data_IF_145902354548
#
_entry.id   IF_145902354548
#
_cell.length_a   1.000
_cell.length_b   1.000
_cell.length_c   1.000
_cell.angle_alpha   90.00
_cell.angle_beta   90.00
_cell.angle_gamma   90.00
#
_symmetry.space_group_name_H-M   'P 1'
#
loop_
_entity.id
_entity.type
_entity.pdbx_description
1 polymer ?
#
# COMPACT_ATOMS: atom_id res chain seq x y z
N UNK A 1 -24.36 -19.87 -0.44
CA UNK A 1 -24.24 -20.16 -1.89
C UNK A 1 -22.87 -21.13 -2.52
N UNK A 2 -23.03 -21.64 -3.25
CA UNK A 2 -22.22 -22.80 -3.98
C UNK A 2 -21.24 -22.73 -4.89
N UNK A 3 -20.27 -22.37 -4.98
CA UNK A 3 -19.11 -21.87 -5.99
C UNK A 3 -18.60 -23.48 -6.87
N UNK A 4 -17.96 -23.47 -7.98
CA UNK A 4 -17.35 -24.28 -8.17
C UNK A 4 -16.51 -24.46 -7.62
N UNK A 5 -15.15 -25.50 -7.69
CA UNK A 5 -13.93 -26.09 -7.48
C UNK A 5 -13.06 -26.55 -8.36
N UNK A 6 -12.22 -26.43 -8.88
CA UNK A 6 -11.84 -26.96 -10.04
C UNK A 6 -10.17 -28.29 -9.39
N UNK A 7 -10.23 -29.06 -9.79
CA UNK A 7 -9.19 -29.93 -9.98
C UNK A 7 -8.05 -29.56 -11.11
N UNK A 8 -7.07 -30.07 -11.22
CA UNK A 8 -6.09 -29.58 -11.74
C UNK A 8 -6.40 -30.33 -13.86
N UNK A 9 -7.45 -31.62 -13.04
CA UNK A 9 -7.58 -32.58 -14.27
C UNK A 9 -9.02 -31.85 -15.11
N UNK A 10 -9.24 -30.47 -14.26
CA UNK A 10 -10.62 -29.44 -15.18
C UNK A 10 -11.63 -30.00 -14.43
N UNK A 11 -11.47 -31.35 -13.47
CA UNK A 11 -13.02 -31.82 -12.80
C UNK A 11 -13.71 -30.70 -11.87
N UNK A 12 -15.18 -30.41 -11.96
CA UNK A 12 -15.79 -29.43 -11.26
C UNK A 12 -16.53 -30.39 -9.87
N UNK A 13 -15.90 -29.42 -8.42
CA UNK A 13 -17.06 -30.20 -7.31
C UNK A 13 -17.50 -28.70 -6.63
N UNK A 14 -18.52 -28.96 -6.30
CA UNK A 14 -19.08 -27.31 -5.27
C UNK A 14 -18.39 -27.70 -4.20
N UNK A 15 -18.28 -26.03 -3.42
CA UNK A 15 -18.56 -26.04 -2.25
C UNK A 15 -19.51 -24.89 -1.68
N UNK A 16 -19.68 -25.42 -0.70
CA UNK A 16 -20.69 -24.77 0.17
C UNK A 16 -20.17 -23.72 0.61
N UNK A 17 -20.10 -22.14 0.92
CA UNK A 17 -19.43 -20.67 1.37
C UNK A 17 -20.30 -20.15 1.98
N UNK A 18 -19.92 -19.01 2.89
CA UNK A 18 -20.43 -18.35 3.54
C UNK A 18 -21.23 -17.15 2.39
N UNK A 19 -22.73 -16.72 2.67
CA UNK A 19 -23.04 -15.73 1.79
C UNK A 19 -22.52 -14.45 1.76
N UNK A 20 -22.72 -13.93 3.27
CA UNK A 20 -22.15 -12.80 3.96
C UNK A 20 -20.78 -12.60 3.44
N UNK A 21 -19.93 -13.07 2.99
CA UNK A 21 -18.80 -12.76 2.43
C UNK A 21 -18.47 -12.97 0.85
N UNK A 22 -19.11 -13.66 0.59
CA UNK A 22 -19.44 -13.91 -1.04
C UNK A 22 -20.53 -13.41 -2.13
N UNK A 23 -21.35 -13.25 -1.30
CA UNK A 23 -22.52 -12.26 -1.88
C UNK A 23 -22.57 -10.83 -1.00
N UNK A 24 -22.03 -10.44 -0.71
CA UNK A 24 -21.93 -9.04 0.03
C UNK A 24 -22.21 -7.96 -0.96
N UNK A 25 -23.10 -6.96 -0.69
CA UNK A 25 -23.35 -5.59 -1.69
C UNK A 25 -22.13 -4.70 -1.71
N UNK A 26 -22.18 -4.62 -2.99
CA UNK A 26 -20.78 -3.70 -3.63
C UNK A 26 -21.07 -2.27 -3.65
N UNK A 27 -19.82 -1.97 -2.63
CA UNK A 27 -19.98 -0.49 -2.69
C UNK A 27 -18.49 0.18 -2.81
N UNK A 28 -18.49 0.88 -4.09
CA UNK A 28 -17.35 1.25 -4.65
C UNK A 28 -16.82 2.80 -4.43
N UNK A 29 -17.85 3.43 -3.24
CA UNK A 29 -17.02 4.42 -2.77
C UNK A 29 -16.18 4.05 -1.23
N UNK A 30 -17.01 2.67 -0.54
CA UNK A 30 -16.13 2.37 0.41
C UNK A 30 -14.50 1.34 -0.26
N UNK A 31 -14.87 1.00 -1.44
CA UNK A 31 -13.47 0.17 -2.20
C UNK A 31 -12.53 1.26 -2.70
N UNK A 32 -12.87 2.45 -3.37
CA UNK A 32 -12.15 3.76 -3.47
C UNK A 32 -11.72 4.32 -2.36
N UNK A 33 -12.53 4.60 -1.14
CA UNK A 33 -11.74 5.08 -0.08
C UNK A 33 -10.71 4.22 0.72
N UNK A 34 -10.62 3.02 0.83
CA UNK A 34 -10.11 1.87 1.09
C UNK A 34 -9.05 1.59 0.57
N UNK A 35 -8.82 1.93 -0.50
CA UNK A 35 -7.89 1.62 -1.63
C UNK A 35 -6.67 3.24 -1.82
N UNK A 36 -7.46 4.29 -1.36
CA UNK A 36 -6.67 5.33 -1.45
C UNK A 36 -5.87 5.41 -0.44
N UNK A 37 -6.43 5.17 0.86
CA UNK A 37 -5.74 5.24 2.56
C UNK A 37 -4.80 4.41 2.50
N UNK A 38 -4.79 3.26 1.91
CA UNK A 38 -3.36 2.17 1.70
C UNK A 38 -2.81 2.16 0.71
N UNK A 39 -2.73 3.09 -0.76
CA UNK A 39 -1.77 3.55 -1.29
C UNK A 39 -1.01 4.61 -0.66
N UNK A 40 -2.16 5.73 -0.18
CA UNK A 40 -1.22 6.83 0.79
C UNK A 40 -0.35 6.03 1.71
N UNK A 41 -0.61 4.65 2.69
CA UNK A 41 0.16 4.89 3.25
C UNK A 41 1.25 3.96 3.03
N UNK A 42 1.17 3.24 1.73
CA UNK A 42 2.39 2.77 1.43
C UNK A 42 3.52 3.61 0.78
N UNK A 43 2.97 4.59 -0.14
CA UNK A 43 3.88 5.66 -0.43
C UNK A 43 4.58 6.31 0.55
N UNK A 44 4.07 6.69 1.75
CA UNK A 44 4.21 7.51 2.82
C UNK A 44 4.05 9.36 1.92
N UNK A 45 5.64 10.14 2.31
CA UNK A 45 5.78 11.16 2.09
C UNK A 45 7.25 11.42 1.91
N UNK A 46 8.06 11.92 0.72
CA UNK A 46 9.08 11.70 0.40
C UNK A 46 9.69 12.84 0.35
N UNK A 47 9.26 14.03 0.22
CA UNK A 47 9.54 15.15 0.60
C UNK A 47 9.85 15.25 1.72
N UNK A 48 11.30 15.97 1.73
CA UNK A 48 11.93 17.13 2.80
C UNK A 48 13.12 17.72 2.57
N UNK A 49 12.86 18.50 3.77
CA UNK A 49 13.84 19.81 3.73
C UNK A 49 14.42 19.87 5.18
N UNK A 50 15.81 20.57 4.70
CA UNK A 50 16.35 20.63 5.93
C UNK A 50 16.29 21.50 6.26
N UNK A 51 16.43 21.42 7.98
CA UNK A 51 15.87 22.33 9.60
C UNK A 51 17.00 22.97 9.67
N UNK A 52 17.12 23.93 10.35
CA UNK A 52 18.15 24.74 10.49
C UNK A 52 19.52 23.71 11.51
N UNK A 53 18.99 23.06 12.31
CA UNK A 53 20.06 22.30 12.68
C UNK A 53 20.47 20.91 11.74
N UNK A 54 19.96 20.45 10.85
CA UNK A 54 20.38 19.54 9.63
C UNK A 54 21.62 20.67 8.28
N UNK A 55 21.31 21.94 8.22
CA UNK A 55 21.88 22.62 7.82
C UNK A 55 23.52 22.42 8.00
N UNK A 56 24.45 22.01 7.30
CA UNK A 56 26.02 22.02 7.57
C UNK A 56 26.19 23.16 7.30
N UNK A 57 27.24 23.72 8.30
CA UNK A 57 28.05 25.79 8.49
C UNK A 57 27.96 25.78 10.38
N UNK A 58 29.21 26.82 10.25
CA UNK A 58 29.72 27.25 11.23
C UNK A 58 28.53 27.57 12.22
N UNK A 59 28.94 27.01 13.56
CA UNK A 59 27.71 27.23 15.00
C UNK A 59 28.21 28.61 15.53
N UNK A 60 29.45 28.88 15.33
CA UNK A 60 29.57 30.18 15.90
C UNK A 60 28.46 31.70 15.62
N UNK A 61 28.57 32.45 16.06
CA UNK A 61 27.94 33.64 16.00
C UNK A 61 28.61 34.78 15.20
N UNK A 62 27.68 35.10 14.33
CA UNK A 62 28.32 35.30 12.60
C UNK A 62 29.52 36.64 13.09
N UNK A 63 28.83 37.78 14.14
CA UNK A 63 29.51 39.20 14.39
C UNK A 63 29.10 39.44 16.00
N UNK A 64 30.18 40.75 16.43
CA UNK A 64 30.11 41.11 17.40
C UNK A 64 28.20 41.75 18.25
N UNK A 65 27.90 41.52 19.10
CA UNK A 65 26.17 41.70 19.39
C UNK A 65 25.97 43.42 19.49
N UNK A 66 26.68 43.86 19.19
CA UNK A 66 27.31 45.45 19.56
C UNK A 66 27.86 46.00 18.65
N UNK A 67 27.90 47.29 17.93
CA UNK A 67 29.18 47.84 17.26
C UNK A 67 29.37 47.73 16.01
N UNK A 68 28.48 46.85 15.60
CA UNK A 68 28.21 46.32 13.81
C UNK A 68 27.33 47.26 13.29
N UNK A 69 26.36 47.83 13.02
CA UNK A 69 25.19 48.72 12.77
C UNK A 69 24.04 47.60 11.86
N UNK A 70 24.56 46.51 11.74
CA UNK A 70 23.84 44.95 11.26
C UNK A 70 22.96 44.73 12.30
N UNK A 71 21.67 44.21 11.68
CA UNK A 71 20.83 43.27 12.87
C UNK A 71 21.38 42.08 13.18
N UNK A 72 21.08 41.90 14.68
CA UNK A 72 21.48 40.46 15.00
C UNK A 72 21.32 39.64 14.98
N UNK A 73 22.40 38.52 14.75
CA UNK A 73 21.94 37.19 14.30
C UNK A 73 23.18 36.14 14.92
N UNK A 74 22.92 35.13 14.85
CA UNK A 74 23.51 34.17 15.74
C UNK A 74 24.23 33.39 14.55
N UNK A 75 23.72 32.78 13.75
CA UNK A 75 24.33 31.63 13.02
C UNK A 75 23.39 32.25 11.57
N UNK A 76 24.13 31.93 10.50
CA UNK A 76 23.84 32.09 8.84
C UNK A 76 23.05 30.68 8.90
N UNK A 77 23.13 29.88 9.45
CA UNK A 77 21.56 28.01 9.36
C UNK A 77 20.49 28.88 9.75
N UNK A 78 20.20 30.34 9.77
CA UNK A 78 18.95 30.11 10.40
C UNK A 78 18.18 30.58 9.18
N UNK A 79 16.58 30.26 8.62
CA UNK A 79 15.96 30.46 7.46
C UNK A 79 15.94 31.75 7.13
N UNK A 80 15.80 32.77 7.74
CA UNK A 80 16.26 33.95 6.90
C UNK A 80 17.19 34.47 6.16
N UNK A 81 18.27 33.65 5.94
CA UNK A 81 19.54 33.54 5.56
C UNK A 81 19.34 32.79 4.15
N UNK A 82 19.57 33.15 2.88
CA UNK A 82 19.97 32.30 1.47
C UNK A 82 20.91 30.83 1.96
N UNK A 83 20.15 29.96 1.52
CA UNK A 83 21.05 28.76 2.32
C UNK A 83 20.82 28.21 3.89
N UNK A 84 20.31 29.16 4.53
CA UNK A 84 19.66 28.41 5.73
C UNK A 84 18.76 27.60 5.77
N UNK A 85 18.16 27.06 6.53
CA UNK A 85 17.26 26.08 7.06
C UNK A 85 15.72 26.50 6.52
N UNK A 86 15.21 25.50 5.97
CA UNK A 86 13.32 26.08 6.27
C UNK A 86 12.80 25.90 7.36
N UNK A 87 12.15 26.77 7.51
CA UNK A 87 10.88 26.51 8.79
C UNK A 87 9.76 25.89 8.42
N UNK A 88 9.24 25.23 9.51
CA UNK A 88 8.37 24.33 8.82
C UNK A 88 7.91 23.63 7.55
N UNK A 89 8.94 23.18 6.81
CA UNK A 89 9.17 22.44 5.68
C UNK A 89 8.77 21.24 5.96
N UNK A 90 8.80 20.46 4.54
CA UNK A 90 8.13 18.74 5.10
C UNK A 90 9.30 18.32 5.53
N UNK A 91 9.10 17.70 6.52
CA UNK A 91 10.04 16.51 7.08
C UNK A 91 10.31 15.01 6.81
N UNK A 92 9.79 14.51 5.48
CA UNK A 92 9.74 13.74 5.03
C UNK A 92 9.30 12.34 5.84
N UNK A 93 9.87 10.85 5.73
CA UNK A 93 8.71 9.84 6.09
C UNK A 93 8.58 9.97 7.46
N UNK A 94 9.71 10.40 8.46
CA UNK A 94 9.55 10.47 9.90
C UNK A 94 8.39 10.60 10.20
N UNK A 95 7.97 12.36 9.72
CA UNK A 95 6.79 12.98 10.44
C UNK A 95 5.41 12.21 9.47
N UNK A 96 5.60 11.55 8.66
CA UNK A 96 4.10 11.05 8.05
C UNK A 96 3.40 10.19 9.11
N UNK A 97 2.03 10.45 9.23
CA UNK A 97 1.40 10.15 10.10
C UNK A 97 0.33 8.92 8.98
N UNK A 98 0.13 8.02 9.25
CA UNK A 98 -0.90 7.21 8.73
C UNK A 98 -1.91 7.21 8.67
N UNK A 99 -3.29 7.39 7.45
CA UNK A 99 -4.27 7.43 7.56
C UNK A 99 -4.95 5.86 8.12
N UNK A 100 -5.95 6.59 9.38
CA UNK A 100 -5.86 5.15 9.88
C UNK A 100 -7.34 5.08 8.95
N UNK A 101 -7.24 3.59 9.28
CA UNK A 101 -8.25 2.46 8.64
C UNK A 101 -9.22 1.43 9.54
N UNK A 102 -10.46 1.84 9.62
CA UNK A 102 -11.19 0.68 10.53
C UNK A 102 -10.83 -0.54 9.86
N UNK A 103 -10.96 -1.76 11.07
CA UNK A 103 -10.91 -2.79 10.76
C UNK A 103 -12.32 -3.55 9.90
N UNK A 104 -13.31 -2.83 10.19
CA UNK A 104 -14.73 -3.47 9.56
C UNK A 104 -14.11 -2.78 8.28
N UNK A 105 -14.37 -1.80 7.86
CA UNK A 105 -14.43 -1.26 6.49
C UNK A 105 -13.23 -1.85 5.68
N UNK A 106 -12.10 -1.99 6.28
CA UNK A 106 -11.01 -3.24 5.53
C UNK A 106 -11.78 -4.41 4.74
N UNK A 107 -12.09 -4.56 6.87
CA UNK A 107 -13.11 -6.46 6.15
C UNK A 107 -14.12 -6.14 4.70
N UNK A 108 -15.06 -5.60 5.06
CA UNK A 108 -16.21 -5.25 4.05
C UNK A 108 -15.95 -4.99 2.49
N UNK A 109 -14.67 -4.02 2.60
CA UNK A 109 -14.55 -3.95 1.12
C UNK A 109 -13.28 -5.15 0.26
N UNK A 110 -12.98 -5.98 1.13
CA UNK A 110 -12.88 -7.44 0.72
C UNK A 110 -13.75 -8.34 0.43
N UNK A 111 -14.72 -7.83 1.25
CA UNK A 111 -16.09 -8.88 0.84
C UNK A 111 -16.72 -8.69 -0.45
N UNK A 112 -16.94 -7.07 -1.00
CA UNK A 112 -17.67 -6.46 -1.69
C UNK A 112 -16.52 -6.94 -3.22
N UNK A 113 -15.22 -6.76 -2.60
CA UNK A 113 -14.12 -7.08 -4.02
C UNK A 113 -14.57 -9.00 -4.43
N UNK A 114 -14.39 -9.58 -3.78
CA UNK A 114 -14.50 -10.98 -3.87
C UNK A 114 -16.07 -11.05 -4.33
N UNK A 115 -17.21 -10.19 -4.00
CA UNK A 115 -18.10 -10.79 -4.49
C UNK A 115 -18.03 -10.65 -6.14
N UNK A 116 -17.81 -9.31 -6.36
CA UNK A 116 -17.37 -8.65 -7.54
C UNK A 116 -16.78 -9.68 -8.30
N UNK A 117 -15.90 -10.06 -7.49
CA UNK A 117 -15.09 -11.37 -8.90
C UNK A 117 -16.04 -11.98 -9.35
N UNK A 118 -16.43 -12.96 -7.78
CA UNK A 118 -17.57 -13.62 -8.44
C UNK A 118 -18.59 -13.62 -9.36
N UNK A 119 -19.23 -12.75 -9.52
CA UNK A 119 -19.95 -11.94 -10.10
C UNK A 119 -19.79 -11.95 -11.78
N UNK A 120 -18.97 -11.86 -11.78
CA UNK A 120 -17.69 -11.18 -12.94
C UNK A 120 -17.10 -12.58 -13.70
N UNK A 121 -17.11 -13.69 -12.76
CA UNK A 121 -17.07 -15.49 -13.14
C UNK A 121 -15.11 -14.88 -13.22
N UNK A 122 -14.58 -14.06 -12.15
CA UNK A 122 -12.88 -13.95 -12.06
C UNK A 122 -12.19 -14.40 -11.20
N UNK A 123 -12.75 -15.28 -10.02
CA UNK A 123 -12.76 -16.03 -8.72
C UNK A 123 -12.84 -17.98 -9.59
N UNK A 124 -11.27 -18.14 -9.40
CA UNK A 124 -11.17 -19.63 -9.58
C UNK A 124 -11.37 -20.46 -8.56
N UNK A 125 -11.18 -21.32 -8.19
CA UNK A 125 -10.89 -22.02 -6.53
C UNK A 125 -10.32 -23.26 -7.28
N UNK A 126 -9.22 -23.86 -6.68
CA UNK A 126 -8.32 -24.88 -7.09
C UNK A 126 -8.17 -26.02 -5.91
N UNK A 127 -8.12 -27.02 -6.06
CA UNK A 127 -8.00 -28.10 -5.23
C UNK A 127 -6.38 -28.20 -4.47
N UNK A 128 -6.23 -28.63 -3.90
CA UNK A 128 -4.30 -29.03 -3.25
C UNK A 128 -3.58 -29.28 -4.51
N UNK A 129 -2.95 -28.54 -4.71
CA UNK A 129 -1.95 -28.73 -5.58
C UNK A 129 -0.84 -30.43 -5.13
N UNK A 130 -1.48 -31.40 -5.36
CA UNK A 130 -0.95 -32.73 -4.61
C UNK A 130 0.11 -33.30 -5.21
N UNK A 131 0.74 -31.97 -6.25
CA UNK A 131 1.89 -32.48 -6.80
C UNK A 131 3.00 -30.77 -6.81
N UNK A 132 3.83 -31.35 -6.54
CA UNK A 132 5.12 -29.89 -6.23
C UNK A 132 5.37 -29.45 -7.74
N UNK A 133 5.11 -28.19 -7.95
CA UNK A 133 5.26 -27.78 -9.33
C UNK A 133 6.82 -26.74 -9.45
N UNK A 134 7.57 -28.04 -9.76
CA UNK A 134 8.96 -27.36 -10.05
C UNK A 134 9.75 -26.12 -11.28
N UNK A 135 8.97 -26.62 -12.23
CA UNK A 135 9.15 -26.29 -13.37
C UNK A 135 8.58 -24.95 -14.05
N UNK A 136 8.44 -24.25 -14.18
CA UNK A 136 7.78 -23.02 -14.45
C UNK A 136 7.13 -23.10 -16.12
N UNK A 137 7.52 -24.22 -16.85
CA UNK A 137 6.84 -24.47 -17.88
C UNK A 137 5.46 -25.30 -17.13
N UNK A 138 5.35 -26.26 -16.40
CA UNK A 138 4.23 -26.95 -15.57
C UNK A 138 3.53 -26.04 -15.43
N UNK A 139 3.85 -24.42 -14.49
CA UNK A 139 2.56 -24.00 -14.64
C UNK A 139 2.22 -23.44 -15.66
N UNK A 140 2.61 -22.50 -16.37
CA UNK A 140 2.48 -22.11 -17.71
C UNK A 140 1.30 -22.87 -18.59
N UNK A 141 1.55 -24.71 -18.56
CA UNK A 141 0.75 -24.96 -18.86
C UNK A 141 -0.78 -25.64 -18.26
N UNK A 142 -0.47 -25.58 -17.19
CA UNK A 142 -1.86 -25.28 -16.02
C UNK A 142 -2.47 -24.26 -16.52
N UNK A 143 -1.86 -22.67 -16.68
CA UNK A 143 -2.36 -21.45 -16.66
C UNK A 143 -3.04 -21.60 -18.37
N UNK A 144 -2.35 -21.80 -19.44
CA UNK A 144 -3.02 -22.04 -20.56
C UNK A 144 -4.41 -23.28 -20.75
N UNK A 145 -4.46 -24.36 -19.88
CA UNK A 145 -5.24 -24.65 -19.78
C UNK A 145 -6.86 -24.42 -19.27
N UNK A 146 -6.60 -23.43 -18.64
CA UNK A 146 -7.52 -22.46 -18.03
C UNK A 146 -8.09 -21.30 -18.98
N UNK A 147 -7.48 -21.15 -19.54
CA UNK A 147 -6.99 -19.60 -20.42
C UNK A 147 -6.66 -18.23 -19.39
N UNK A 148 -6.02 -18.41 -18.68
CA UNK A 148 -5.47 -17.42 -17.40
C UNK A 148 -4.86 -17.04 -18.16
N UNK A 149 -4.70 -15.59 -18.71
CA UNK A 149 -3.62 -14.73 -18.64
C UNK A 149 -2.46 -13.92 -17.78
N UNK A 150 -3.57 -13.60 -16.52
CA UNK A 150 -3.11 -12.62 -15.83
C UNK A 150 -3.98 -12.79 -14.44
N UNK A 151 -3.14 -13.49 -12.99
CA UNK A 151 -3.77 -14.05 -11.82
C UNK A 151 -3.12 -13.59 -10.63
N UNK A 152 -3.43 -13.49 -9.68
CA UNK A 152 -3.12 -13.54 -8.32
C UNK A 152 -3.45 -15.08 -7.71
N UNK A 153 -2.44 -15.84 -7.36
CA UNK A 153 -2.52 -17.12 -6.57
C UNK A 153 -2.48 -16.35 -5.60
N UNK A 154 -3.07 -17.15 -4.33
CA UNK A 154 -3.33 -17.17 -3.00
C UNK A 154 -3.11 -18.73 -3.05
N UNK A 155 -1.95 -18.85 -1.72
CA UNK A 155 -2.03 -19.74 -0.99
C UNK A 155 -2.13 -20.39 0.44
N UNK A 156 -3.01 -21.03 1.67
CA UNK A 156 -2.90 -21.12 2.80
C UNK A 156 -1.49 -21.62 2.93
N UNK A 157 -1.18 -21.11 3.65
CA UNK A 157 0.03 -21.46 4.64
C UNK A 157 -0.09 -22.71 5.39
N UNK A 158 -0.05 -23.69 5.59
CA UNK A 158 -0.13 -24.55 6.22
C UNK A 158 1.63 -24.64 7.28
#
# INVERSE_FOLDING_TARGET
MKIDKLNLDGKKSSIEVLDKIFSAKINHKLISNVLYKTNANYKGRHAKTKQQNEVSGPTSKIYAQKGTGNARHASRKAPIFVGGGVAHGPKGQLSYKKRKLNKSEKKQSIASLISEKIKNNKLLIFNDFSNEIKKTKEMNLILKKFEILNCLIILDKS
#
